data_IF_097625673304
#
_entry.id   IF_097625673304
#
_cell.length_a   1.000
_cell.length_b   1.000
_cell.length_c   1.000
_cell.angle_alpha   90.00
_cell.angle_beta   90.00
_cell.angle_gamma   90.00
#
_symmetry.space_group_name_H-M   'P 1'
#
loop_
_entity.id
_entity.type
_entity.pdbx_description
1 polymer ?
#
# COMPACT_ATOMS: atom_id res chain seq x y z
N UNK A 1 -7.16 19.85 -15.04
CA UNK A 1 -7.54 18.73 -15.63
C UNK A 1 -9.18 17.95 -15.36
N UNK A 2 -9.38 17.42 -16.85
CA UNK A 2 -10.99 17.11 -16.68
C UNK A 2 -11.52 15.12 -16.30
N UNK A 3 -10.17 14.61 -15.85
CA UNK A 3 -10.43 13.32 -15.67
C UNK A 3 -9.21 12.83 -14.43
N UNK A 4 -9.75 11.94 -13.36
CA UNK A 4 -8.87 11.36 -12.34
C UNK A 4 -7.83 10.14 -13.01
N UNK A 5 -6.86 10.74 -12.15
CA UNK A 5 -5.44 9.90 -12.78
C UNK A 5 -4.89 9.38 -11.75
N UNK A 6 -4.15 8.07 -12.10
CA UNK A 6 -3.42 7.32 -11.46
C UNK A 6 -1.90 6.74 -11.61
N UNK A 7 -0.95 7.00 -11.25
CA UNK A 7 0.17 7.24 -10.99
C UNK A 7 0.91 6.21 -10.29
N UNK A 8 1.95 5.27 -10.95
CA UNK A 8 2.30 3.96 -10.25
C UNK A 8 3.88 5.17 -9.47
N UNK A 9 4.16 4.84 -8.16
CA UNK A 9 5.65 5.15 -7.41
C UNK A 9 6.13 4.03 -7.68
N UNK A 10 7.26 3.48 -8.10
CA UNK A 10 7.98 2.34 -7.65
C UNK A 10 9.05 3.09 -6.20
N UNK A 11 8.39 2.57 -4.87
CA UNK A 11 9.09 3.06 -3.77
C UNK A 11 10.24 1.92 -2.94
N UNK A 12 10.76 1.04 -4.38
CA UNK A 12 11.75 0.49 -3.73
C UNK A 12 11.19 -1.20 -4.17
N UNK A 13 12.08 -2.06 -3.77
CA UNK A 13 12.03 -3.70 -3.61
C UNK A 13 12.52 -3.97 -2.72
N UNK A 14 11.61 -5.62 -2.28
CA UNK A 14 12.08 -6.57 -1.13
C UNK A 14 12.22 -7.65 -1.50
N UNK A 15 13.65 -8.35 -1.02
CA UNK A 15 13.70 -9.62 -1.97
C UNK A 15 13.68 -10.25 -0.60
N UNK A 16 12.89 -11.35 -0.95
CA UNK A 16 12.68 -12.80 0.46
C UNK A 16 12.54 -14.15 0.02
N UNK A 17 12.48 -15.10 0.93
CA UNK A 17 11.99 -16.58 0.46
C UNK A 17 10.61 -16.64 0.25
N UNK A 18 9.78 -17.04 -0.59
CA UNK A 18 8.39 -16.84 -1.28
C UNK A 18 7.76 -17.90 0.38
N UNK A 19 8.15 -18.87 0.81
CA UNK A 19 7.60 -18.98 1.94
C UNK A 19 7.13 -18.43 3.07
N UNK A 20 7.58 -17.31 3.35
CA UNK A 20 7.96 -16.53 4.35
C UNK A 20 6.95 -14.96 4.03
N UNK A 21 6.14 -15.06 3.00
CA UNK A 21 5.00 -14.29 2.76
C UNK A 21 4.05 -14.34 1.96
N UNK A 22 4.09 -16.61 1.70
CA UNK A 22 3.03 -16.88 1.17
C UNK A 22 2.72 -18.32 1.42
N UNK A 23 2.28 -19.14 2.34
CA UNK A 23 2.67 -20.17 2.98
C UNK A 23 2.67 -21.52 1.83
N UNK A 24 3.51 -22.76 1.92
CA UNK A 24 3.59 -23.76 0.90
C UNK A 24 4.17 -23.26 -0.23
N UNK A 25 4.61 -21.81 -0.36
CA UNK A 25 5.82 -21.61 -1.57
C UNK A 25 7.26 -21.80 -1.50
N UNK A 26 7.74 -22.31 -2.37
CA UNK A 26 8.96 -22.84 -2.35
C UNK A 26 10.06 -21.05 -3.14
N UNK A 27 11.26 -20.86 -2.81
CA UNK A 27 12.72 -20.19 -3.53
C UNK A 27 12.15 -18.63 -3.08
N UNK A 28 12.78 -17.71 -3.77
CA UNK A 28 12.86 -16.22 -3.62
C UNK A 28 12.08 -15.90 -4.65
N UNK A 29 11.50 -14.78 -3.72
CA UNK A 29 10.48 -13.61 -4.67
C UNK A 29 11.07 -12.35 -4.41
N UNK A 30 11.08 -11.29 -5.67
CA UNK A 30 11.10 -9.96 -5.51
C UNK A 30 10.11 -9.27 -5.71
N UNK A 31 10.16 -8.33 -4.10
CA UNK A 31 8.61 -7.69 -4.39
C UNK A 31 8.15 -6.43 -4.44
N UNK A 32 7.87 -5.53 -5.04
CA UNK A 32 7.77 -4.41 -5.97
C UNK A 32 6.85 -3.91 -4.57
N UNK A 33 7.78 -2.03 -4.19
CA UNK A 33 6.97 -1.37 -2.95
C UNK A 33 6.74 -0.52 -3.74
N UNK A 34 5.06 -0.92 -4.23
CA UNK A 34 4.29 0.46 -4.97
C UNK A 34 3.62 1.48 -3.87
N UNK A 35 3.90 2.47 -4.20
CA UNK A 35 2.86 3.35 -3.69
C UNK A 35 2.04 4.50 -5.06
N UNK A 36 0.88 4.90 -4.72
CA UNK A 36 -0.04 5.20 -5.60
C UNK A 36 -0.16 6.33 -5.46
N UNK A 37 -0.05 7.34 -6.45
CA UNK A 37 -0.08 9.23 -6.37
C UNK A 37 -1.96 9.08 -7.32
N UNK A 38 -2.41 9.49 -6.81
CA UNK A 38 -4.11 9.74 -7.33
C UNK A 38 -4.10 11.28 -7.07
N UNK A 39 -4.35 12.10 -8.70
CA UNK A 39 -4.65 13.20 -9.24
C UNK A 39 -6.14 13.66 -9.95
N UNK A 40 -6.87 13.74 -8.90
CA UNK A 40 -7.72 14.79 -8.72
C UNK A 40 -8.48 15.75 -10.18
N UNK A 41 -8.82 15.60 -10.42
CA UNK A 41 -9.46 16.66 -11.28
C UNK A 41 -9.87 18.20 -10.68
N UNK A 42 -10.21 18.33 -9.16
CA UNK A 42 -10.31 19.68 -8.75
C UNK A 42 -8.96 20.15 -8.18
N UNK A 43 -8.00 19.58 -8.53
CA UNK A 43 -6.40 20.03 -8.11
C UNK A 43 -5.94 19.37 -7.18
N UNK A 44 -6.68 18.52 -5.85
CA UNK A 44 -6.34 17.63 -4.68
C UNK A 44 -5.32 16.49 -5.20
N UNK A 45 -4.52 15.97 -4.54
CA UNK A 45 -3.97 14.92 -4.43
C UNK A 45 -4.07 14.08 -3.26
N UNK A 46 -3.69 12.47 -3.37
CA UNK A 46 -3.74 11.63 -2.98
C UNK A 46 -2.70 10.72 -2.85
N UNK A 47 -2.02 10.16 -2.14
CA UNK A 47 -1.01 8.80 -2.07
C UNK A 47 -1.30 7.93 -1.58
N UNK A 48 -1.72 6.67 -1.72
CA UNK A 48 -1.77 5.36 -1.26
C UNK A 48 -0.46 4.72 -0.90
N UNK A 49 -0.57 4.43 -0.09
CA UNK A 49 1.00 3.94 0.58
C UNK A 49 2.44 5.29 0.58
N UNK A 50 3.54 4.90 1.20
CA UNK A 50 4.33 5.38 0.93
C UNK A 50 5.66 5.17 0.98
N UNK A 51 5.58 3.73 0.40
CA UNK A 51 7.05 2.56 0.38
C UNK A 51 7.56 2.52 1.82
N UNK A 52 8.87 2.07 1.21
CA UNK A 52 10.39 2.07 2.46
C UNK A 52 10.50 3.30 3.01
N UNK A 53 11.18 2.89 4.47
CA UNK A 53 12.00 4.23 4.96
C UNK A 53 13.43 4.57 4.39
N UNK A 54 13.06 6.03 4.48
CA UNK A 54 14.17 6.75 3.44
C UNK A 54 15.76 6.05 4.18
N UNK A 55 15.84 5.48 5.55
CA UNK A 55 17.00 5.00 6.31
C UNK A 55 17.33 3.77 5.63
N UNK A 56 16.55 2.81 4.54
CA UNK A 56 16.72 1.57 4.08
C UNK A 56 17.31 1.32 3.03
N UNK A 57 18.06 2.77 2.39
CA UNK A 57 19.27 2.76 1.50
C UNK A 57 20.60 2.78 2.33
N UNK A 58 20.66 2.36 3.46
CA UNK A 58 21.72 1.16 3.81
C UNK A 58 21.32 0.10 4.28
N UNK A 59 20.12 -0.37 3.83
CA UNK A 59 19.40 -1.88 4.16
C UNK A 59 18.94 -1.81 5.08
N UNK A 60 16.96 -3.00 4.68
CA UNK A 60 16.51 -3.10 6.06
C UNK A 60 16.97 -3.02 7.70
N UNK A 61 18.62 -4.00 7.81
CA UNK A 61 18.82 -3.66 9.16
C UNK A 61 19.09 -2.24 10.04
N UNK A 62 19.33 -1.34 9.15
CA UNK A 62 19.72 -0.19 9.16
C UNK A 62 18.33 0.66 10.45
N UNK A 63 17.08 0.14 10.15
CA UNK A 63 15.84 0.77 11.03
C UNK A 63 15.07 -0.82 11.21
N UNK A 64 15.43 -1.46 11.08
CA UNK A 64 14.35 -2.69 10.70
C UNK A 64 15.26 -3.94 11.40
N UNK A 65 16.07 -4.12 12.96
CA UNK A 65 16.98 -5.15 13.10
C UNK A 65 16.35 -6.66 12.83
N UNK A 66 15.65 -7.07 13.16
CA UNK A 66 14.18 -8.05 13.21
C UNK A 66 14.15 -8.56 11.80
N UNK A 67 13.27 -7.44 11.10
CA UNK A 67 13.15 -7.99 9.73
C UNK A 67 14.43 -8.19 8.92
N UNK A 68 15.60 -7.38 8.96
CA UNK A 68 16.28 -7.74 8.45
C UNK A 68 17.06 -9.44 8.34
N UNK A 69 16.16 -10.15 9.11
CA UNK A 69 16.94 -11.52 9.11
C UNK A 69 15.54 -12.22 7.48
N UNK A 70 15.22 -11.72 7.22
CA UNK A 70 13.70 -11.82 6.53
C UNK A 70 13.60 -11.31 4.71
N UNK A 71 14.35 -9.94 5.35
CA UNK A 71 14.27 -9.35 4.04
C UNK A 71 15.43 -8.88 3.99
N UNK A 72 15.84 -8.40 2.57
CA UNK A 72 16.66 -8.03 1.89
C UNK A 72 16.30 -6.35 1.34
N UNK A 73 16.38 -5.43 1.69
CA UNK A 73 16.21 -4.07 0.40
C UNK A 73 17.04 -3.78 -1.14
N UNK A 74 16.34 -3.78 -2.09
CA UNK A 74 16.94 -2.79 -3.04
C UNK A 74 16.38 -1.51 -3.48
N UNK A 75 16.68 -0.57 -2.69
CA UNK A 75 16.16 0.78 -2.53
C UNK A 75 17.31 2.03 -2.10
N UNK A 76 16.98 3.07 -3.26
CA UNK A 76 17.86 3.78 -3.75
C UNK A 76 17.65 5.01 -3.34
N UNK A 77 18.07 6.19 -3.02
CA UNK A 77 17.82 7.67 -2.72
C UNK A 77 16.50 7.92 -3.99
N UNK A 78 16.70 7.29 -5.33
CA UNK A 78 15.67 8.06 -6.37
C UNK A 78 14.32 7.14 -5.82
N UNK A 79 14.43 6.09 -4.75
CA UNK A 79 13.29 5.60 -4.68
C UNK A 79 12.48 5.94 -3.54
N UNK A 80 12.97 6.93 -3.11
CA UNK A 80 12.10 7.93 -1.71
C UNK A 80 10.77 8.30 -2.42
N UNK A 81 9.52 8.12 -1.71
CA UNK A 81 8.19 8.62 -2.24
C UNK A 81 8.22 10.10 -2.88
N UNK A 82 9.01 11.19 -1.86
CA UNK A 82 9.30 12.48 -2.54
C UNK A 82 9.97 12.62 -3.67
N UNK A 83 10.90 11.94 -3.78
CA UNK A 83 11.45 11.70 -5.08
C UNK A 83 10.92 11.18 -6.83
N UNK A 84 9.81 10.09 -6.48
CA UNK A 84 8.92 10.05 -7.02
C UNK A 84 7.96 10.32 -7.30
N UNK A 85 7.64 11.79 -6.59
CA UNK A 85 6.61 12.81 -6.40
C UNK A 85 6.70 13.61 -7.66
N UNK A 86 8.15 13.84 -7.16
CA UNK A 86 9.06 15.03 -7.40
C UNK A 86 9.31 14.95 -9.40
N UNK A 87 9.91 13.76 -9.31
CA UNK A 87 9.92 13.33 -10.85
C UNK A 87 8.43 13.68 -11.50
N UNK A 88 7.22 13.34 -10.79
CA UNK A 88 6.35 13.79 -11.93
C UNK A 88 5.20 15.14 -11.83
N UNK A 89 5.90 15.83 -11.26
CA UNK A 89 6.13 17.65 -10.99
C UNK A 89 5.60 17.79 -10.21
N UNK A 90 4.75 16.67 -8.60
CA UNK A 90 4.18 16.74 -7.12
C UNK A 90 4.90 17.50 -6.23
N UNK A 91 4.90 18.49 -6.00
CA UNK A 91 5.55 18.67 -4.60
C UNK A 91 5.15 17.69 -3.71
N UNK A 92 6.18 17.43 -2.85
CA UNK A 92 5.87 16.39 -1.20
C UNK A 92 4.91 17.01 -0.49
N UNK A 93 5.48 18.23 -0.54
CA UNK A 93 4.62 19.00 0.79
C UNK A 93 3.27 19.70 0.73
N UNK A 94 2.46 19.73 -1.01
CA UNK A 94 1.29 19.88 -1.38
C UNK A 94 0.54 19.11 -1.59
N UNK A 95 1.17 17.28 -1.18
CA UNK A 95 0.23 16.11 -1.20
C UNK A 95 -1.25 16.44 0.00
N UNK A 96 -2.35 16.44 -0.49
CA UNK A 96 -3.52 16.74 0.19
C UNK A 96 -3.38 15.93 1.63
N UNK A 97 -3.72 14.36 0.96
CA UNK A 97 -3.73 13.16 1.58
C UNK A 97 -2.73 12.10 1.52
N UNK A 98 -2.66 11.36 2.58
CA UNK A 98 -1.58 9.86 2.41
C UNK A 98 -2.81 8.91 2.93
N UNK A 99 -3.05 8.34 2.37
CA UNK A 99 -4.15 6.64 2.56
C UNK A 99 -3.18 5.56 2.60
N UNK A 100 -3.26 4.93 3.90
CA UNK A 100 -2.67 3.66 4.25
C UNK A 100 -3.39 2.73 4.25
N UNK A 101 -3.05 1.61 3.16
CA UNK A 101 -3.66 0.10 2.95
C UNK A 101 -3.23 -0.37 4.39
N UNK A 102 -2.08 -0.19 5.17
CA UNK A 102 -2.34 -0.60 6.40
C UNK A 102 -0.47 -0.10 6.84
N UNK A 103 -0.45 0.02 8.04
CA UNK A 103 0.97 -0.03 8.26
C UNK A 103 1.90 -0.35 8.86
N UNK A 104 2.52 -1.74 8.02
CA UNK A 104 3.85 -2.07 8.24
C UNK A 104 4.90 -1.02 7.10
N UNK A 105 5.56 -1.46 7.61
CA UNK A 105 6.99 -0.73 7.24
C UNK A 105 7.19 -0.47 5.91
N UNK A 106 6.77 -1.01 4.91
CA UNK A 106 6.92 -0.69 3.77
C UNK A 106 5.73 -0.52 2.93
N UNK A 107 4.70 -0.18 3.45
CA UNK A 107 3.90 0.62 4.02
C UNK A 107 3.85 2.23 4.22
N UNK A 108 4.27 2.51 5.01
CA UNK A 108 4.08 3.97 5.80
C UNK A 108 5.54 3.94 6.20
N UNK A 109 6.95 3.45 5.15
CA UNK A 109 8.14 4.31 5.93
C UNK A 109 8.45 5.13 5.41
N UNK A 110 7.85 6.05 4.07
CA UNK A 110 7.95 7.01 3.61
C UNK A 110 6.93 8.28 4.05
N UNK A 111 6.58 8.17 5.12
CA UNK A 111 5.67 8.87 5.49
C UNK A 111 5.90 10.62 5.66
N UNK A 112 7.19 10.74 6.80
CA UNK A 112 7.85 11.53 7.07
C UNK A 112 8.33 12.45 5.93
N UNK A 113 8.56 11.79 4.39
CA UNK A 113 8.82 12.59 3.14
C UNK A 113 7.57 13.43 2.45
N UNK A 114 6.12 13.15 3.08
CA UNK A 114 4.70 14.02 3.04
C UNK A 114 4.36 14.94 3.71
N UNK A 115 5.07 15.52 4.77
CA UNK A 115 4.83 15.93 5.70
C UNK A 115 3.55 16.38 5.98
N UNK A 116 2.95 17.25 5.19
CA UNK A 116 1.73 18.38 5.65
C UNK A 116 0.20 17.49 5.27
N UNK A 117 0.79 16.27 4.49
CA UNK A 117 -0.41 15.16 4.06
C UNK A 117 -1.43 14.93 5.45
N UNK A 118 -2.67 14.77 5.06
CA UNK A 118 -3.51 14.21 6.12
C UNK A 118 -3.37 12.85 5.96
N UNK A 119 -3.12 11.94 7.11
CA UNK A 119 -3.40 10.71 7.21
C UNK A 119 -5.01 10.09 7.01
N UNK A 120 -5.47 8.60 6.65
CA UNK A 120 -6.31 8.15 6.44
C UNK A 120 -6.03 7.21 6.62
N UNK A 121 -6.46 6.51 8.04
CA UNK A 121 -6.25 5.38 7.97
C UNK A 121 -7.97 4.05 8.80
N UNK A 122 -7.87 2.97 8.97
CA UNK A 122 -8.58 2.56 9.92
C UNK A 122 -8.84 2.76 11.00
N UNK A 123 -9.36 2.45 12.28
CA UNK A 123 -9.04 2.83 13.41
C UNK A 123 -8.83 1.86 14.46
N UNK A 124 -9.27 1.09 13.99
CA UNK A 124 -8.38 -0.51 14.20
C UNK A 124 -6.99 -1.00 13.90
N UNK A 125 -6.63 -0.40 12.63
CA UNK A 125 -5.26 -0.72 12.06
C UNK A 125 -4.52 0.26 13.10
N UNK A 126 -4.76 1.76 13.52
CA UNK A 126 -4.17 2.67 14.12
C UNK A 126 -3.95 2.17 15.95
N UNK A 127 -5.21 1.63 16.08
CA UNK A 127 -5.20 0.58 17.17
C UNK A 127 -4.34 -0.41 17.62
N UNK A 128 -3.93 -1.23 16.77
CA UNK A 128 -3.45 -2.43 16.65
C UNK A 128 -1.80 -2.06 16.34
N UNK A 129 -1.13 -0.88 15.34
CA UNK A 129 -0.34 0.06 15.12
C UNK A 129 0.93 0.21 16.95
N UNK A 130 -0.45 0.79 17.77
CA UNK A 130 0.13 1.37 18.67
C UNK A 130 0.11 -0.04 19.90
N UNK A 131 -0.06 -1.04 19.86
CA UNK A 131 0.21 -2.10 20.19
C UNK A 131 1.26 -2.60 20.77
N UNK A 132 1.40 -2.49 22.34
CA UNK A 132 3.25 -2.52 22.73
C UNK A 132 3.82 -3.78 21.90
N UNK A 133 3.11 -5.09 21.98
CA UNK A 133 4.21 -6.34 21.80
C UNK A 133 3.92 -6.83 20.23
N UNK A 134 3.80 -5.81 19.44
CA UNK A 134 3.70 -5.73 18.36
C UNK A 134 4.51 -5.19 17.44
N UNK A 135 4.94 -3.65 18.73
CA UNK A 135 6.06 -2.85 18.27
C UNK A 135 7.51 -3.78 18.43
N UNK A 136 7.02 -3.98 20.22
CA UNK A 136 8.55 -5.08 20.62
C UNK A 136 9.14 -5.91 19.52
N UNK A 137 8.15 -7.10 18.46
CA UNK A 137 8.56 -7.50 17.15
C UNK A 137 8.88 -6.88 16.08
N UNK A 138 8.77 -5.60 15.94
CA UNK A 138 9.09 -4.72 14.17
C UNK A 138 7.81 -5.39 13.68
N UNK A 139 6.53 -5.43 14.06
CA UNK A 139 5.37 -5.72 13.06
C UNK A 139 5.23 -4.28 12.97
N UNK A 140 4.81 -3.49 13.89
CA UNK A 140 4.89 -1.71 13.43
C UNK A 140 5.89 -1.22 14.45
N UNK A 141 6.33 0.29 13.90
CA UNK A 141 6.89 1.13 13.94
C UNK A 141 6.45 2.52 14.28
N UNK A 142 5.92 3.00 15.28
CA UNK A 142 5.05 4.16 15.52
C UNK A 142 5.98 5.90 14.71
N UNK A 143 7.38 5.36 14.85
CA UNK A 143 8.36 7.02 14.49
C UNK A 143 8.27 6.39 13.22
N UNK A 144 7.55 5.79 12.38
CA UNK A 144 7.09 5.71 10.73
C UNK A 144 6.18 5.98 10.35
N UNK A 145 4.83 7.04 11.30
CA UNK A 145 3.56 7.03 10.45
C UNK A 145 2.94 8.22 12.00
N UNK A 146 3.15 7.85 13.17
CA UNK A 146 2.66 8.96 14.14
C UNK A 146 3.55 10.45 14.45
N UNK A 147 4.05 10.73 13.21
CA UNK A 147 4.96 12.36 12.86
C UNK A 147 4.19 13.31 13.45
N UNK A 148 3.16 13.28 13.85
CA UNK A 148 2.13 14.39 14.09
C UNK A 148 1.59 15.30 12.90
N UNK A 149 1.02 14.41 12.05
CA UNK A 149 0.23 14.25 11.09
C UNK A 149 -1.53 15.02 11.31
N UNK A 150 -2.09 15.78 10.62
CA UNK A 150 -3.03 15.42 10.86
C UNK A 150 -4.07 13.90 10.55
N UNK A 151 -4.89 13.73 11.15
CA UNK A 151 -5.44 12.26 11.24
C UNK A 151 -6.81 12.37 11.25
N UNK A 152 -7.39 11.42 10.19
CA UNK A 152 -8.55 10.89 9.95
C UNK A 152 -8.82 9.61 10.33
N UNK A 153 -9.03 9.29 11.67
CA UNK A 153 -9.31 8.03 11.57
C UNK A 153 -10.64 7.62 10.93
N UNK A 154 -10.72 6.29 10.36
CA UNK A 154 -12.05 6.05 9.40
C UNK A 154 -12.08 4.39 9.97
N UNK A 155 -13.84 3.97 10.26
CA UNK A 155 -14.40 3.02 10.60
C UNK A 155 -15.50 2.71 9.12
N UNK A 156 -14.50 1.69 8.63
CA UNK A 156 -15.16 1.10 7.28
C UNK A 156 -15.30 1.86 6.00
N UNK A 157 -16.17 1.67 4.96
CA UNK A 157 -15.87 2.12 3.56
C UNK A 157 -15.78 4.00 3.84
N UNK A 158 -14.72 4.67 3.12
CA UNK A 158 -14.97 6.17 2.99
C UNK A 158 -14.73 6.48 1.46
N UNK A 159 -15.35 7.65 1.51
CA UNK A 159 -15.09 8.76 0.67
C UNK A 159 -13.91 9.53 0.65
N UNK A 160 -12.77 9.50 -0.10
CA UNK A 160 -11.95 10.54 0.15
C UNK A 160 -12.09 12.13 -0.49
N UNK A 161 -12.93 11.98 -1.41
CA UNK A 161 -12.83 13.16 -2.23
C UNK A 161 -14.38 13.67 -2.18
N UNK A 162 -15.51 12.93 -1.56
CA UNK A 162 -16.96 13.18 -1.36
C UNK A 162 -18.01 12.50 -2.78
N UNK A 163 -17.14 12.58 -3.82
CA UNK A 163 -17.82 12.55 -4.79
C UNK A 163 -17.63 10.93 -5.46
N UNK A 164 -17.35 10.31 -4.77
CA UNK A 164 -17.57 8.53 -5.08
C UNK A 164 -16.27 8.52 -5.91
N UNK A 165 -15.54 9.09 -6.38
CA UNK A 165 -14.45 8.57 -7.19
C UNK A 165 -13.37 7.77 -6.46
N UNK A 166 -12.87 7.89 -5.02
CA UNK A 166 -11.89 7.55 -4.17
C UNK A 166 -12.94 6.86 -3.12
N UNK A 167 -12.77 5.36 -3.20
CA UNK A 167 -13.50 4.64 -2.58
C UNK A 167 -12.41 4.03 -1.02
N UNK A 168 -11.93 4.49 0.26
CA UNK A 168 -11.50 2.96 1.19
C UNK A 168 -12.60 1.84 0.82
N UNK A 169 -12.03 0.78 1.05
CA UNK A 169 -12.71 -0.89 1.05
C UNK A 169 -12.02 -1.32 2.01
N UNK A 170 -12.72 -1.70 3.07
CA UNK A 170 -12.21 -2.37 4.62
C UNK A 170 -12.08 -3.98 3.91
N UNK A 171 -10.96 -4.20 4.01
CA UNK A 171 -10.21 -5.70 3.29
C UNK A 171 -9.65 -6.39 4.51
N UNK A 172 -9.78 -6.24 6.16
CA UNK A 172 -9.34 -6.91 7.14
C UNK A 172 -8.84 -8.32 6.92
N UNK A 173 -7.75 -8.45 7.75
CA UNK A 173 -7.40 -10.14 7.64
C UNK A 173 -5.99 -10.08 7.40
N UNK A 174 -5.22 -9.37 6.88
CA UNK A 174 -3.91 -9.40 7.00
C UNK A 174 -3.24 -8.62 7.87
N UNK A 175 -3.76 -7.45 8.58
CA UNK A 175 -3.49 -7.07 9.44
C UNK A 175 -4.99 -6.52 10.32
N UNK A 176 -5.00 -5.83 11.57
CA UNK A 176 -6.48 -5.87 11.93
C UNK A 176 -7.07 -4.74 11.55
N UNK A 177 -6.95 -4.20 11.21
CA UNK A 177 -7.40 -2.60 9.41
C UNK A 177 -7.35 -2.61 8.48
N UNK A 178 -6.33 -3.42 8.00
CA UNK A 178 -5.94 -3.46 6.83
C UNK A 178 -7.57 -2.85 5.70
N UNK A 179 -7.08 -2.04 4.54
CA UNK A 179 -7.86 -1.66 3.62
C UNK A 179 -7.44 -1.46 2.12
N UNK A 180 -8.19 -1.96 1.44
CA UNK A 180 -8.01 -1.54 -0.39
C UNK A 180 -8.34 -0.20 -0.64
N UNK A 181 -8.16 0.00 -2.08
CA UNK A 181 -8.71 1.47 -2.52
C UNK A 181 -9.22 1.03 -3.69
N UNK A 182 -10.21 1.86 -4.07
CA UNK A 182 -10.87 1.52 -5.28
C UNK A 182 -10.95 2.80 -5.85
N UNK A 183 -10.31 3.22 -7.27
CA UNK A 183 -10.28 4.14 -8.19
C UNK A 183 -10.93 4.30 -9.16
N UNK A 184 -12.07 5.02 -9.07
CA UNK A 184 -12.91 4.82 -10.38
C UNK A 184 -12.86 5.75 -11.86
N UNK A 185 -11.56 5.49 -12.42
CA UNK A 185 -10.92 6.58 -13.52
C UNK A 185 -11.96 5.88 -15.08
N UNK A 186 -11.80 6.77 -16.01
CA UNK A 186 -12.38 6.98 -17.30
C UNK A 186 -12.38 5.79 -17.68
N UNK A 187 -11.21 4.92 -17.68
CA UNK A 187 -10.58 3.69 -18.38
C UNK A 187 -11.79 2.70 -17.83
N UNK A 188 -12.60 2.75 -16.46
CA UNK A 188 -13.11 1.61 -15.79
C UNK A 188 -11.98 1.92 -14.15
N UNK A 189 -13.28 1.12 -13.30
CA UNK A 189 -12.79 0.81 -11.77
C UNK A 189 -11.58 0.44 -11.93
N UNK A 190 -10.45 0.94 -10.74
CA UNK A 190 -9.49 -0.02 -10.51
C UNK A 190 -9.42 0.02 -8.78
N UNK A 191 -9.32 -1.75 -8.02
CA UNK A 191 -8.84 -1.30 -6.81
C UNK A 191 -7.48 -2.09 -6.76
N UNK A 192 -6.86 -0.96 -5.98
CA UNK A 192 -5.93 -1.42 -5.14
C UNK A 192 -5.78 -2.37 -4.29
N UNK A 193 -5.19 -3.52 -4.41
CA UNK A 193 -5.40 -4.93 -3.38
C UNK A 193 -4.66 -4.26 -1.78
N UNK A 194 -3.80 -3.18 -2.02
CA UNK A 194 -2.67 -3.89 -0.92
C UNK A 194 -1.96 -4.90 -0.61
N UNK A 195 -2.21 -5.64 0.81
CA UNK A 195 -1.60 -6.93 1.03
C UNK A 195 -2.70 -7.95 1.24
N UNK A 196 -4.37 -7.55 1.34
CA UNK A 196 -4.98 -8.56 0.97
C UNK A 196 -4.76 -9.50 -0.04
N UNK A 197 -4.03 -8.98 -1.31
CA UNK A 197 -3.58 -9.78 -2.22
C UNK A 197 -2.20 -9.37 -2.48
N UNK A 198 -1.15 -10.22 -2.28
CA UNK A 198 -0.11 -9.86 -2.81
C UNK A 198 0.46 -9.77 -4.19
N UNK A 199 -0.06 -10.79 -4.59
CA UNK A 199 -0.34 -10.81 -6.87
C UNK A 199 -1.16 -12.21 -7.26
N UNK A 200 -1.22 -11.82 -8.47
CA UNK A 200 -1.91 -13.10 -8.82
C UNK A 200 -2.54 -14.34 -8.37
N UNK A 201 -1.69 -14.92 -8.35
CA UNK A 201 -2.12 -16.66 -8.36
C UNK A 201 -2.17 -16.95 -6.70
N UNK A 202 -2.02 -16.12 -5.49
CA UNK A 202 -2.55 -15.39 -4.67
C UNK A 202 -3.54 -15.65 -4.56
N UNK A 203 -4.22 -14.92 -5.17
CA UNK A 203 -5.99 -15.14 -5.05
C UNK A 203 -7.12 -15.91 -6.12
N UNK A 204 -5.89 -16.40 -6.89
CA UNK A 204 -6.48 -17.57 -7.92
C UNK A 204 -6.23 -18.94 -7.02
N UNK A 205 -5.43 -19.36 -6.17
CA UNK A 205 -5.04 -20.30 -5.48
C UNK A 205 -5.77 -20.30 -3.76
N UNK A 206 -6.38 -18.62 -3.32
CA UNK A 206 -6.74 -18.49 -2.38
C UNK A 206 -5.81 -18.71 -1.03
N UNK A 207 -4.39 -18.66 -1.80
CA UNK A 207 -2.76 -18.52 -0.56
C UNK A 207 -3.04 -17.78 0.91
N UNK A 208 -2.67 -17.85 1.73
CA UNK A 208 -2.25 -17.25 2.43
C UNK A 208 -0.66 -16.75 3.31
N UNK A 209 -0.35 -15.80 3.77
CA UNK A 209 0.38 -16.09 4.55
C UNK A 209 1.00 -16.46 5.63
N UNK A 210 1.96 -17.16 6.16
CA UNK A 210 2.38 -17.38 7.43
C UNK A 210 1.97 -16.88 8.43
N UNK A 211 1.97 -15.92 8.58
CA UNK A 211 1.15 -15.07 9.58
C UNK A 211 0.56 -13.86 9.08
N UNK A 212 -0.78 -13.71 9.92
CA UNK A 212 -1.39 -12.28 9.78
C UNK A 212 -2.82 -12.23 10.69
N UNK A 213 -3.25 -11.22 11.05
CA UNK A 213 -4.08 -11.00 12.10
C UNK A 213 -5.23 -12.39 12.23
N UNK A 214 -6.33 -12.35 11.23
CA UNK A 214 -6.83 -13.17 10.84
C UNK A 214 -7.17 -13.80 9.68
N UNK A 215 -7.15 -14.89 9.63
CA UNK A 215 -6.66 -15.65 8.08
C UNK A 215 -8.42 -16.25 7.58
N UNK A 216 -9.37 -16.09 8.47
CA UNK A 216 -10.51 -16.43 8.15
C UNK A 216 -11.29 -15.29 7.42
N UNK A 217 -10.79 -13.93 8.15
CA UNK A 217 -11.37 -12.36 7.73
C UNK A 217 -10.20 -12.52 6.31
N UNK A 218 -9.16 -12.48 6.62
CA UNK A 218 -8.35 -12.29 4.64
C UNK A 218 -9.13 -13.22 3.77
N UNK A 219 -9.48 -14.60 4.13
CA UNK A 219 -9.78 -15.21 3.12
C UNK A 219 -11.30 -14.58 2.76
N UNK A 220 -12.13 -14.31 3.37
CA UNK A 220 -13.23 -12.95 3.48
C UNK A 220 -12.86 -11.93 2.73
N UNK A 221 -12.25 -11.21 2.46
CA UNK A 221 -11.81 -9.67 2.24
C UNK A 221 -11.70 -10.14 0.56
N UNK A 222 -10.28 -11.52 0.68
CA UNK A 222 -10.12 -11.87 -0.41
C UNK A 222 -11.22 -12.09 -1.58
N UNK A 223 -12.07 -12.97 -0.93
CA UNK A 223 -13.39 -13.53 -2.03
C UNK A 223 -14.20 -12.38 -2.11
N UNK A 224 -14.40 -11.12 -1.40
CA UNK A 224 -15.18 -9.96 -1.92
C UNK A 224 -13.81 -9.20 -2.75
N UNK A 225 -12.75 -8.98 -2.67
CA UNK A 225 -11.74 -8.66 -4.07
C UNK A 225 -12.18 -9.27 -5.46
N UNK A 226 -12.11 -10.36 -5.24
CA UNK A 226 -12.51 -11.56 -6.59
C UNK A 226 -13.69 -11.23 -7.12
N UNK A 227 -14.73 -11.29 -6.09
CA UNK A 227 -16.03 -10.65 -6.84
C UNK A 227 -15.83 -9.29 -7.36
N UNK A 228 -15.47 -8.04 -6.74
CA UNK A 228 -15.27 -6.79 -6.90
C UNK A 228 -14.28 -7.36 -8.98
N UNK A 229 -13.75 -7.77 -9.07
CA UNK A 229 -13.44 -7.99 -10.47
C UNK A 229 -13.82 -9.10 -11.53
N UNK A 230 -14.68 -10.08 -10.70
CA UNK A 230 -15.25 -10.95 -11.85
C UNK A 230 -16.77 -10.73 -12.21
N UNK A 231 -17.42 -10.07 -10.84
CA UNK A 231 -19.02 -9.77 -11.36
C UNK A 231 -18.99 -8.38 -11.49
N UNK A 232 -18.03 -7.46 -10.73
CA UNK A 232 -17.97 -6.23 -10.30
C UNK A 232 -17.26 -5.34 -11.58
N UNK A 233 -16.65 -6.28 -12.20
CA UNK A 233 -15.48 -5.64 -14.05
C UNK A 233 -14.73 -4.31 -13.30
N UNK A 234 -13.84 -4.52 -12.25
CA UNK A 234 -12.80 -4.13 -11.56
C UNK A 234 -11.66 -4.51 -12.22
N UNK A 235 -10.72 -3.63 -12.73
CA UNK A 235 -9.41 -4.16 -12.49
C UNK A 235 -8.61 -4.55 -10.69
N UNK A 236 -8.17 -5.28 -10.75
CA UNK A 236 -6.92 -5.32 -9.58
C UNK A 236 -5.69 -5.27 -10.03
N UNK A 237 -4.95 -3.93 -9.36
CA UNK A 237 -4.01 -3.83 -9.23
C UNK A 237 -3.13 -4.74 -7.34
N UNK A 238 -2.37 -5.37 -7.73
CA UNK A 238 -1.94 -6.59 -6.94
C UNK A 238 -0.75 -5.82 -5.69
N UNK A 239 -0.84 -5.58 -4.90
CA UNK A 239 0.55 -5.22 -3.25
C UNK A 239 1.65 -5.38 -3.84
N UNK A 240 2.34 -6.86 -4.29
CA UNK A 240 3.83 -7.20 -4.75
C UNK A 240 3.60 -7.82 -5.79
N UNK A 241 3.18 -7.89 -6.73
CA UNK A 241 2.87 -8.66 -7.85
C UNK A 241 4.36 -8.12 -8.67
N UNK A 242 5.50 -8.86 -9.14
CA UNK A 242 6.69 -8.44 -10.27
C UNK A 242 6.11 -8.34 -11.11
N UNK A 243 5.06 -9.31 -12.07
CA UNK A 243 4.82 -9.70 -13.43
C UNK A 243 4.15 -8.39 -13.41
N UNK A 244 3.14 -8.40 -12.74
CA UNK A 244 1.95 -7.03 -12.91
C UNK A 244 2.59 -6.28 -12.96
N UNK A 245 4.16 -5.62 -11.99
CA UNK A 245 4.40 -4.14 -12.17
C UNK A 245 5.31 -3.75 -13.43
N UNK A 246 6.11 -4.84 -13.61
CA UNK A 246 6.69 -4.93 -14.89
C UNK A 246 6.28 -4.82 -16.38
N UNK A 247 4.80 -5.10 -16.41
CA UNK A 247 3.87 -4.81 -17.30
C UNK A 247 2.76 -3.44 -17.14
N UNK A 248 3.02 -2.62 -16.11
CA UNK A 248 2.09 -1.61 -16.02
C UNK A 248 3.28 -0.23 -16.71
N UNK A 249 1.98 -0.04 -17.65
CA UNK A 249 2.65 1.35 -19.20
C UNK A 249 1.86 2.87 -17.94
N UNK A 250 2.73 3.41 -18.00
CA UNK A 250 2.39 4.89 -17.71
C UNK A 250 1.98 5.68 -19.50
N UNK A 251 0.53 6.25 -18.64
CA UNK A 251 -0.09 6.98 -20.29
C UNK A 251 -0.34 8.30 -19.47
N UNK A 252 -0.50 9.19 -20.50
CA UNK A 252 -0.82 10.55 -19.99
C UNK A 252 -1.91 10.85 -18.73
N UNK A 253 -2.94 9.89 -18.96
CA UNK A 253 -4.45 9.66 -18.50
C UNK A 253 -4.34 8.54 -16.80
N UNK A 254 -3.10 8.11 -16.70
CA UNK A 254 -2.82 7.18 -15.64
C UNK A 254 -2.48 6.02 -16.01
N UNK A 255 -2.80 4.70 -14.94
CA UNK A 255 -2.30 3.54 -15.97
C UNK A 255 -3.15 2.81 -17.03
N UNK A 256 -2.86 2.44 -17.62
CA UNK A 256 -3.56 1.48 -18.69
C UNK A 256 -3.47 -0.23 -18.63
#
# INVERSE_FOLDING_TARGET
>A
MTSLRLVPLECGWLSTSASSVVAGLDGNVELPIPSWLIIHPNGETAVFDTGLHHELVDGVGARYPLMARQFESRFISEDKVSERLEKVDIDPCGVNNIIFSHLHFDHCGGTSLIPNARIIVQNAEWDSAHHPKLIEHEVYNPADFDLGHDLLKIDGTHDVFGDGSVMCIPTPGHTAGHQSLRVNLESGPVVLTGDCVYWEAVLEEMLLPPFGFDHDMQLASMRKLRDLRDEGGCKLLYGHDAAQWAGLQESPSGII
#
